data_IF_739050191433
#
_entry.id   IF_739050191433
#
_cell.length_a   1.000
_cell.length_b   1.000
_cell.length_c   1.000
_cell.angle_alpha   90.00
_cell.angle_beta   90.00
_cell.angle_gamma   90.00
#
_symmetry.space_group_name_H-M   'P 1'
#
loop_
_entity.id
_entity.type
_entity.pdbx_description
1 polymer ?
#
# COMPACT_ATOMS: atom_id res chain seq x y z
N UNK A 1 11.27 -6.08 -16.00
CA UNK A 1 11.00 -5.84 -15.16
C UNK A 1 9.29 -6.07 -14.39
N UNK A 2 9.20 -6.87 -13.72
CA UNK A 2 7.72 -6.75 -13.02
C UNK A 2 7.45 -5.76 -12.12
N UNK A 3 6.12 -5.77 -12.72
CA UNK A 3 5.16 -4.54 -12.04
C UNK A 3 5.29 -4.50 -10.52
N UNK A 4 5.80 -3.48 -9.99
CA UNK A 4 5.57 -3.60 -8.57
C UNK A 4 4.19 -4.02 -7.39
N UNK A 5 4.55 -4.51 -6.98
CA UNK A 5 3.18 -4.23 -5.61
C UNK A 5 3.02 -3.48 -4.68
N UNK A 6 2.29 -2.89 -4.56
CA UNK A 6 1.72 -1.97 -3.62
C UNK A 6 1.00 -2.76 -2.03
N UNK A 7 1.69 -2.23 -0.96
CA UNK A 7 1.17 -2.50 0.36
C UNK A 7 0.50 -0.97 0.52
N UNK A 8 -0.91 -1.10 0.88
CA UNK A 8 -1.30 0.44 1.74
C UNK A 8 -1.99 -0.07 3.07
N UNK A 9 -1.36 0.99 4.28
CA UNK A 9 -1.46 0.94 5.46
C UNK A 9 -1.65 2.19 6.25
N UNK A 10 -2.47 3.07 6.10
CA UNK A 10 -2.79 3.89 6.76
C UNK A 10 -2.69 4.49 8.23
N UNK A 11 -2.90 3.17 8.73
CA UNK A 11 -2.95 3.20 10.30
C UNK A 11 -1.97 2.37 10.89
N UNK A 12 -1.37 2.69 12.37
CA UNK A 12 0.17 1.88 12.73
C UNK A 12 -0.43 0.75 12.96
N UNK A 13 0.91 -0.44 13.00
CA UNK A 13 0.57 -2.03 12.81
C UNK A 13 1.66 -2.08 13.71
N UNK A 14 1.45 -2.88 14.54
CA UNK A 14 2.32 -3.36 15.55
C UNK A 14 4.05 -4.52 14.77
N UNK A 15 4.50 -4.94 15.55
CA UNK A 15 5.80 -5.31 14.44
C UNK A 15 5.49 -6.56 14.06
N UNK A 16 4.53 -7.61 14.94
CA UNK A 16 4.07 -8.78 14.30
C UNK A 16 3.12 -8.41 13.22
N UNK A 17 2.61 -7.59 13.49
CA UNK A 17 1.27 -7.44 11.93
C UNK A 17 2.50 -7.30 10.89
N UNK A 18 3.35 -6.40 10.80
CA UNK A 18 4.89 -5.97 9.89
C UNK A 18 4.98 -7.45 9.45
N UNK A 19 5.49 -8.09 10.56
CA UNK A 19 6.49 -9.46 10.00
C UNK A 19 5.70 -10.26 9.47
N UNK A 20 4.03 -10.61 9.53
CA UNK A 20 3.14 -11.42 8.92
C UNK A 20 3.10 -10.98 7.65
N UNK A 21 3.10 -9.75 7.46
CA UNK A 21 2.37 -8.53 5.93
C UNK A 21 3.77 -8.67 5.13
N UNK A 22 5.05 -8.68 6.11
CA UNK A 22 6.53 -8.94 4.82
C UNK A 22 6.29 -10.37 4.80
N UNK A 23 6.16 -11.44 5.44
CA UNK A 23 6.26 -13.02 4.99
C UNK A 23 5.34 -13.13 3.83
N UNK A 24 3.62 -12.55 4.38
CA UNK A 24 2.76 -13.39 3.15
C UNK A 24 2.89 -12.53 1.78
N UNK A 25 3.98 -10.97 1.87
CA UNK A 25 4.02 -10.28 0.90
C UNK A 25 5.17 -11.56 -0.22
N UNK A 26 5.95 -11.85 0.72
CA UNK A 26 7.40 -12.56 0.24
C UNK A 26 7.10 -13.95 -0.60
N UNK A 27 6.19 -14.45 0.50
CA UNK A 27 5.68 -16.01 -0.37
C UNK A 27 5.10 -15.40 -1.34
N UNK A 28 3.95 -14.54 -1.59
CA UNK A 28 2.87 -14.76 -2.44
C UNK A 28 3.91 -13.56 -3.86
N UNK A 29 4.68 -13.14 -4.08
CA UNK A 29 5.06 -12.58 -4.95
C UNK A 29 7.31 -12.02 -4.69
N UNK A 30 7.52 -13.56 -5.05
CA UNK A 30 8.86 -13.59 -4.49
C UNK A 30 9.35 -12.90 -5.77
N UNK A 31 10.42 -12.02 -5.56
CA UNK A 31 11.50 -11.28 -6.75
C UNK A 31 10.98 -10.00 -7.12
N UNK A 32 9.61 -9.92 -6.31
CA UNK A 32 9.01 -8.49 -6.98
C UNK A 32 9.28 -7.04 -5.61
N UNK A 33 9.49 -5.84 -6.48
CA UNK A 33 9.57 -5.09 -5.88
C UNK A 33 8.23 -4.49 -5.01
N UNK A 34 8.55 -3.93 -3.39
CA UNK A 34 7.15 -3.53 -2.84
C UNK A 34 7.69 -2.53 -2.56
N UNK A 35 6.27 -1.50 -2.69
CA UNK A 35 6.22 -0.12 -2.27
C UNK A 35 5.11 -0.36 -1.50
N UNK A 36 5.19 0.63 -0.46
CA UNK A 36 4.26 0.98 0.76
C UNK A 36 4.08 2.39 0.68
N UNK A 37 2.26 2.42 0.57
CA UNK A 37 1.77 3.85 1.09
C UNK A 37 1.22 3.44 2.81
N UNK A 38 2.20 4.73 3.09
CA UNK A 38 1.65 5.27 4.40
C UNK A 38 1.44 6.51 4.94
N UNK A 39 0.62 6.81 6.32
CA UNK A 39 0.13 8.32 6.76
C UNK A 39 0.92 8.91 7.59
N UNK A 40 2.65 8.52 7.53
CA UNK A 40 3.09 8.87 7.91
C UNK A 40 3.57 8.00 9.66
N UNK A 41 3.07 7.23 9.81
CA UNK A 41 3.20 6.82 11.58
C UNK A 41 4.49 6.07 11.64
N UNK A 42 5.28 5.77 12.41
CA UNK A 42 6.56 4.27 12.93
C UNK A 42 6.23 3.60 11.60
N UNK A 43 7.40 3.35 10.72
CA UNK A 43 7.66 2.30 10.68
C UNK A 43 8.43 0.98 11.03
N UNK A 44 8.84 0.02 11.34
CA UNK A 44 9.85 -1.39 11.78
C UNK A 44 11.01 -0.71 11.08
N UNK A 45 11.98 -0.80 11.44
CA UNK A 45 13.52 -0.15 11.41
C UNK A 45 13.98 -0.91 10.15
N UNK A 46 13.47 -1.90 9.29
CA UNK A 46 13.62 -3.03 8.26
C UNK A 46 12.83 -2.21 7.26
N UNK A 47 11.58 -1.29 6.80
CA UNK A 47 10.85 -1.17 6.31
C UNK A 47 11.35 -0.74 5.40
N UNK A 48 12.88 0.39 5.36
CA UNK A 48 13.40 0.96 4.22
C UNK A 48 14.37 0.26 3.31
N UNK A 49 14.96 -1.38 3.95
CA UNK A 49 15.33 -2.46 3.33
C UNK A 49 14.49 -3.40 2.66
N UNK A 50 13.59 -3.18 2.64
CA UNK A 50 12.19 -4.32 2.55
C UNK A 50 11.67 -3.78 0.98
N UNK A 51 11.52 -2.20 1.62
CA UNK A 51 10.39 -1.61 0.56
C UNK A 51 10.84 -0.72 -0.51
N UNK A 52 11.16 -0.64 -1.47
CA UNK A 52 11.94 -0.28 -2.64
C UNK A 52 11.33 1.57 -2.64
N UNK A 53 10.59 1.74 -2.70
CA UNK A 53 9.87 2.59 -2.10
C UNK A 53 9.03 3.60 -1.19
N UNK A 54 9.02 4.08 0.06
CA UNK A 54 8.15 4.56 1.33
C UNK A 54 7.23 6.15 0.54
N UNK A 55 6.03 5.49 0.31
CA UNK A 55 5.30 6.97 0.60
C UNK A 55 4.33 7.44 1.59
N UNK A 56 4.86 8.38 2.16
CA UNK A 56 4.01 8.61 3.58
C UNK A 56 2.97 9.69 3.53
N UNK A 57 2.17 9.94 2.30
CA UNK A 57 1.29 10.79 2.11
C UNK A 57 -0.01 10.32 1.90
N UNK A 58 -0.42 8.64 2.68
CA UNK A 58 -1.84 8.41 2.53
C UNK A 58 -2.69 9.13 3.33
N UNK A 59 -2.58 10.09 3.93
CA UNK A 59 -3.20 10.72 4.59
C UNK A 59 -3.46 12.41 3.97
N UNK A 60 -3.85 12.46 2.55
CA UNK A 60 -3.55 14.22 1.92
C UNK A 60 -4.52 14.59 2.30
N UNK A 61 -3.59 16.23 2.97
CA UNK A 61 -4.84 17.17 3.24
C UNK A 61 -4.76 17.85 1.89
N UNK A 62 -6.11 18.13 2.06
CA UNK A 62 -6.91 19.21 0.85
C UNK A 62 -6.44 18.40 -0.17
N UNK A 63 -7.83 18.56 -1.51
CA UNK A 63 -7.75 18.41 -2.89
C UNK A 63 -6.67 18.22 -3.75
N UNK A 64 -5.44 19.38 -3.72
CA UNK A 64 -4.35 18.88 -4.54
C UNK A 64 -3.58 17.82 -3.90
N UNK A 65 -3.51 17.71 -3.07
CA UNK A 65 -2.48 16.28 -2.19
C UNK A 65 -3.11 15.34 -2.37
N UNK A 66 -4.81 15.01 -2.26
CA UNK A 66 -5.49 14.04 -3.11
C UNK A 66 -5.45 13.29 -4.41
N UNK A 67 -5.84 14.95 -5.28
CA UNK A 67 -5.13 14.48 -6.89
C UNK A 67 -3.81 14.03 -7.33
N UNK A 68 -3.14 14.47 -6.53
CA UNK A 68 -1.45 13.62 -6.57
C UNK A 68 -1.51 12.64 -6.89
N UNK A 69 -1.92 12.15 -5.30
CA UNK A 69 -1.64 10.75 -4.63
C UNK A 69 -2.63 10.07 -5.48
N UNK A 70 -4.10 10.41 -5.90
CA UNK A 70 -4.80 9.16 -7.36
C UNK A 70 -4.05 9.37 -8.31
N UNK A 71 -3.41 10.14 -8.44
CA UNK A 71 -2.35 10.62 -10.14
C UNK A 71 -1.07 9.47 -9.93
N UNK A 72 -0.37 9.31 -8.79
CA UNK A 72 0.47 8.49 -8.41
C UNK A 72 -0.14 6.76 -8.16
N UNK A 73 -1.28 6.77 -7.78
CA UNK A 73 -1.60 5.49 -7.72
C UNK A 73 -2.12 5.03 -9.21
N UNK A 74 -2.50 5.42 -10.12
CA UNK A 74 -2.78 5.83 -11.49
C UNK A 74 -1.86 5.01 -12.42
N UNK A 75 -0.74 5.68 -12.32
CA UNK A 75 0.01 5.58 -13.14
C UNK A 75 1.43 4.72 -12.32
N UNK A 76 1.51 4.34 -11.43
CA UNK A 76 2.44 3.86 -10.51
C UNK A 76 2.65 2.44 -11.53
N UNK A 77 2.09 1.74 -12.04
CA UNK A 77 2.27 0.67 -12.53
C UNK A 77 2.14 -0.67 -12.08
N UNK A 78 1.84 -0.61 -10.71
CA UNK A 78 1.44 -1.59 -9.92
C UNK A 78 0.78 -2.94 -10.72
N UNK A 79 1.41 -4.36 -10.23
CA UNK A 79 0.64 -5.36 -10.79
C UNK A 79 -0.45 -5.74 -9.49
N UNK A 80 -0.08 -5.34 -8.45
CA UNK A 80 -1.33 -5.49 -7.44
C UNK A 80 -1.22 -4.78 -6.40
N UNK A 81 -2.44 -4.07 -6.23
CA UNK A 81 -2.82 -3.46 -4.66
C UNK A 81 -3.04 -4.31 -3.57
N UNK A 82 -2.69 -4.31 -2.55
CA UNK A 82 -3.10 -4.90 -0.93
C UNK A 82 -3.49 -3.68 -0.18
N UNK A 83 -4.64 -3.49 0.33
CA UNK A 83 -5.36 -3.48 1.31
C UNK A 83 -4.66 -3.71 2.94
N UNK A 84 -4.09 -3.03 3.46
CA UNK A 84 -3.65 -3.49 4.68
C UNK A 84 -4.46 -3.16 6.10
N UNK A 85 -5.70 -2.41 5.37
CA UNK A 85 -6.92 -1.96 6.68
C UNK A 85 -7.84 -3.65 7.15
N UNK A 86 -7.40 -4.20 6.22
CA UNK A 86 -8.57 -5.11 6.23
C UNK A 86 -10.01 -4.79 5.94
N UNK A 87 -10.74 -6.31 6.39
CA UNK A 87 -12.21 -6.49 5.30
C UNK A 87 -12.90 -5.44 6.15
N UNK A 88 -12.94 -5.31 7.99
CA UNK A 88 -13.89 -4.24 9.12
C UNK A 88 -13.21 -3.23 8.92
N UNK A 89 -12.10 -2.50 8.70
CA UNK A 89 -11.83 -1.00 8.77
C UNK A 89 -11.35 -0.81 7.42
N UNK A 90 -11.54 -1.37 6.28
CA UNK A 90 -10.98 -1.29 5.08
C UNK A 90 -12.20 0.43 4.61
N UNK A 91 -11.09 1.31 4.87
CA UNK A 91 -12.29 2.15 5.32
C UNK A 91 -12.53 2.80 4.06
N UNK A 92 -13.90 3.97 3.90
CA UNK A 92 -14.44 4.23 2.54
C UNK A 92 -13.77 4.72 1.79
N UNK A 93 -12.38 5.47 1.70
CA UNK A 93 -11.19 5.62 1.28
C UNK A 93 -10.37 4.93 0.26
N UNK A 94 -10.28 3.74 1.21
CA UNK A 94 -9.64 2.55 0.33
C UNK A 94 -10.52 2.12 -0.83
N UNK A 95 -11.94 1.84 -0.74
CA UNK A 95 -13.10 1.51 -1.76
C UNK A 95 -13.07 2.38 -2.53
N UNK A 96 -13.29 4.20 -1.67
CA UNK A 96 -13.32 5.00 -3.20
C UNK A 96 -11.79 5.39 -4.28
N UNK A 97 -10.83 4.96 -3.43
CA UNK A 97 -9.27 4.34 -4.05
C UNK A 97 -9.57 3.69 -5.26
N UNK A 98 -9.84 2.62 -4.67
CA UNK A 98 -10.19 1.11 -5.83
C UNK A 98 -11.35 1.70 -7.21
N UNK A 99 -12.22 2.67 -6.65
CA UNK A 99 -12.97 3.31 -7.77
C UNK A 99 -12.44 4.00 -8.78
N UNK A 100 -11.63 5.00 -8.08
CA UNK A 100 -11.10 5.66 -9.14
C UNK A 100 -9.95 5.98 -9.38
N UNK A 101 -8.74 4.68 -8.87
CA UNK A 101 -7.40 4.69 -9.44
C UNK A 101 -7.50 3.84 -10.99
N UNK A 102 -6.94 3.98 -12.34
CA UNK A 102 -7.04 3.61 -13.51
C UNK A 102 -5.77 3.48 -14.30
N UNK A 103 -5.14 2.40 -14.71
CA UNK A 103 -6.23 1.64 -15.37
C UNK A 103 -6.33 0.41 -13.93
N UNK A 104 -7.30 0.37 -13.81
CA UNK A 104 -7.80 -0.36 -12.61
C UNK A 104 -6.43 -1.58 -11.97
N UNK A 105 -5.60 -1.69 -10.98
CA UNK A 105 -5.06 -2.73 -10.97
C UNK A 105 -5.95 -3.18 -10.24
N UNK A 106 -5.20 -5.30 -9.71
CA UNK A 106 -5.94 -6.11 -9.14
C UNK A 106 -5.66 -5.77 -7.82
N UNK A 107 -6.91 -5.45 -7.13
CA UNK A 107 -7.07 -5.04 -5.73
C UNK A 107 -6.98 -6.38 -4.71
N UNK A 108 -6.25 -6.64 -3.37
CA UNK A 108 -6.33 -7.78 -2.49
C UNK A 108 -6.09 -7.25 -1.13
N UNK A 109 -7.29 -7.68 -0.50
CA UNK A 109 -7.02 -7.86 1.10
C UNK A 109 -6.19 -8.53 1.44
N UNK A 110 -4.80 -7.44 2.53
CA UNK A 110 -4.16 -8.58 3.27
C UNK A 110 -4.51 -9.37 4.40
N UNK A 111 -5.05 -10.53 5.06
CA UNK A 111 -5.38 -11.09 5.59
C UNK A 111 -3.77 -11.71 6.38
N UNK A 112 -3.82 -11.04 7.88
CA UNK A 112 -2.73 -11.23 8.69
C UNK A 112 -2.92 -11.81 10.00
#
# INVERSE_FOLDING_TARGET
MRAPVLLIRLRPWQDVEWERARATLEAAHPDTPFWLLSAGQPLPSWAGAFFHEIWQDGAPRGPGRWLSLMRRLSWGGFAVIYDGEGPEDGAAQIKLWRFLVRPAPEWRVLRL
#
